data_IF_813440439130
#
_entry.id   IF_813440439130
#
_cell.length_a   1.000
_cell.length_b   1.000
_cell.length_c   1.000
_cell.angle_alpha   90.00
_cell.angle_beta   90.00
_cell.angle_gamma   90.00
#
_symmetry.space_group_name_H-M   'P 1'
#
loop_
_entity.id
_entity.type
_entity.pdbx_description
1 polymer ?
#
# COMPACT_ATOMS: atom_id res chain seq x y z
N UNK A 1 -9.04 -2.26 16.05
CA UNK A 1 -9.07 -2.33 14.63
C UNK A 1 -7.85 -2.60 14.01
N UNK A 2 -6.94 -3.59 13.96
CA UNK A 2 -5.62 -3.35 13.73
C UNK A 2 -5.11 -2.40 12.42
N UNK A 3 -4.27 -2.15 12.71
CA UNK A 3 -3.48 -0.58 12.06
C UNK A 3 -2.22 -1.15 11.09
N UNK A 4 -2.14 -0.96 10.41
CA UNK A 4 -0.84 -1.52 9.23
C UNK A 4 -0.45 -0.24 8.61
N UNK A 5 0.56 -0.10 8.77
CA UNK A 5 1.56 0.39 8.43
C UNK A 5 2.12 0.19 6.64
N UNK A 6 1.47 0.27 5.81
CA UNK A 6 2.24 -0.21 4.22
C UNK A 6 3.40 0.66 3.65
N UNK A 7 4.93 0.61 3.88
CA UNK A 7 6.06 1.01 3.33
C UNK A 7 6.02 0.36 1.94
N UNK A 8 6.31 1.65 1.16
CA UNK A 8 7.12 1.14 -0.17
C UNK A 8 8.52 0.61 0.07
N UNK A 9 9.34 -0.52 -0.76
CA UNK A 9 10.07 -1.08 -0.61
C UNK A 9 10.86 -0.57 -1.56
N UNK A 10 10.49 -0.70 -2.79
CA UNK A 10 11.18 -0.25 -4.12
C UNK A 10 10.24 1.07 -5.03
N UNK A 11 11.51 1.46 -5.07
CA UNK A 11 10.74 2.45 -5.86
C UNK A 11 10.56 2.22 -7.56
N UNK A 12 8.97 2.93 -8.18
CA UNK A 12 8.65 2.17 -9.27
C UNK A 12 8.56 3.54 -10.45
N UNK A 13 8.64 4.02 -11.54
CA UNK A 13 8.10 4.80 -12.57
C UNK A 13 7.17 3.84 -13.24
N UNK A 14 5.99 4.48 -13.67
CA UNK A 14 5.16 3.61 -14.15
C UNK A 14 3.63 4.38 -15.09
N UNK A 15 2.93 3.99 -15.63
CA UNK A 15 2.34 5.24 -16.37
C UNK A 15 2.54 6.39 -15.88
N UNK A 16 3.45 7.44 -15.80
CA UNK A 16 3.64 8.48 -15.44
C UNK A 16 3.60 8.74 -14.24
N UNK A 17 3.17 8.00 -13.39
CA UNK A 17 3.07 7.90 -11.83
C UNK A 17 4.24 7.49 -11.51
N UNK A 18 4.92 7.75 -9.99
CA UNK A 18 5.84 7.87 -9.32
C UNK A 18 6.00 7.40 -8.19
N UNK A 19 6.48 6.14 -7.69
CA UNK A 19 6.52 5.54 -6.01
C UNK A 19 7.71 5.80 -5.68
N UNK A 20 8.43 6.60 -4.42
CA UNK A 20 9.44 6.44 -3.85
C UNK A 20 9.53 4.92 -2.86
N UNK A 21 10.96 4.76 -2.82
CA UNK A 21 11.04 4.31 -1.35
C UNK A 21 10.88 4.52 -0.30
N UNK A 22 10.41 4.66 0.84
CA UNK A 22 10.68 5.07 1.89
C UNK A 22 9.05 5.34 2.33
N UNK A 23 8.32 6.02 1.21
CA UNK A 23 6.46 6.52 1.12
C UNK A 23 5.94 5.14 1.75
N UNK A 24 5.36 5.50 3.29
CA UNK A 24 4.78 5.07 3.64
C UNK A 24 2.84 5.48 4.56
N UNK A 25 2.22 4.80 4.32
CA UNK A 25 0.75 4.96 4.50
C UNK A 25 -0.28 4.10 5.47
N UNK A 26 -0.68 4.69 6.59
CA UNK A 26 -1.09 4.07 7.57
C UNK A 26 -2.96 3.49 7.05
N UNK A 27 -2.68 2.10 7.54
CA UNK A 27 -4.31 1.50 6.93
C UNK A 27 -5.01 0.85 8.13
N UNK A 28 -5.97 1.40 8.15
CA UNK A 28 -7.06 0.94 9.33
C UNK A 28 -7.50 -0.70 8.59
N UNK A 29 -7.48 -1.74 9.04
CA UNK A 29 -7.91 -2.88 8.55
C UNK A 29 -8.96 -3.85 9.39
N UNK A 30 -10.02 -4.43 9.08
CA UNK A 30 -10.84 -5.06 10.08
C UNK A 30 -9.95 -6.40 10.03
N UNK A 31 -9.45 -7.04 9.78
CA UNK A 31 -8.64 -8.30 9.72
C UNK A 31 -7.14 -8.04 10.41
N UNK A 32 -7.03 -8.94 11.40
CA UNK A 32 -5.28 -9.15 11.25
C UNK A 32 -4.48 -9.85 10.44
N UNK A 33 -4.95 -10.10 9.06
CA UNK A 33 -4.52 -10.62 8.05
C UNK A 33 -3.12 -9.46 7.67
N UNK A 34 -2.52 -9.87 6.45
CA UNK A 34 -1.48 -8.88 5.95
C UNK A 34 -2.62 -8.19 4.59
N UNK A 35 -2.78 -6.92 4.90
CA UNK A 35 -3.54 -6.32 3.70
C UNK A 35 -3.65 -6.47 2.43
N UNK A 36 -1.89 -6.60 2.34
CA UNK A 36 -1.57 -6.96 0.54
C UNK A 36 -2.06 -8.38 0.28
N UNK A 37 -2.20 -9.48 0.58
CA UNK A 37 -2.64 -10.52 0.55
C UNK A 37 -4.14 -11.11 0.68
N UNK A 38 -5.21 -9.82 1.32
CA UNK A 38 -6.23 -10.21 2.31
C UNK A 38 -7.06 -9.37 0.83
N UNK A 39 -8.57 -9.50 0.81
CA UNK A 39 -9.82 -8.76 0.16
C UNK A 39 -9.36 -7.28 0.51
N UNK A 40 -8.49 -6.76 1.73
CA UNK A 40 -8.45 -5.20 1.99
C UNK A 40 -7.48 -4.62 1.44
N UNK A 41 -7.25 -5.55 0.31
CA UNK A 41 -6.03 -4.68 -0.65
C UNK A 41 -6.30 -3.81 -1.69
N UNK A 42 -7.92 -3.27 -1.56
CA UNK A 42 -8.21 -2.25 -2.24
C UNK A 42 -8.66 -0.96 -1.41
N UNK A 43 -8.44 -1.37 0.05
CA UNK A 43 -8.44 -0.38 0.98
C UNK A 43 -7.34 0.57 0.93
N UNK A 44 -6.07 -0.62 0.91
CA UNK A 44 -4.41 0.03 0.49
C UNK A 44 -4.07 0.70 -0.78
N UNK A 45 -4.92 0.32 -1.72
CA UNK A 45 -5.27 0.86 -2.95
C UNK A 45 -4.97 2.54 -2.48
N UNK A 46 -7.05 2.39 -2.44
CA UNK A 46 -7.37 3.48 -1.63
C UNK A 46 -6.95 4.86 -0.95
N UNK A 47 -5.99 3.75 -0.26
CA UNK A 47 -5.31 5.06 0.96
C UNK A 47 -4.36 5.64 0.23
N UNK A 48 -3.87 4.88 -0.54
CA UNK A 48 -2.37 5.49 -1.44
C UNK A 48 -3.02 6.73 -2.47
N UNK A 49 -4.48 6.06 -2.90
CA UNK A 49 -4.99 7.11 -4.02
C UNK A 49 -5.06 8.29 -3.09
N UNK A 50 -6.09 8.64 -2.07
CA UNK A 50 -6.06 9.55 -1.30
C UNK A 50 -5.23 10.55 -0.63
N UNK A 51 -4.08 9.88 -0.02
CA UNK A 51 -3.31 10.18 0.90
C UNK A 51 -2.26 11.07 -0.25
N UNK A 52 -1.62 10.28 -1.30
CA UNK A 52 -0.30 10.52 -1.89
C UNK A 52 -0.74 10.43 -3.55
N UNK A 53 -2.02 10.51 -4.10
CA UNK A 53 -2.16 10.34 -5.26
C UNK A 53 -1.95 9.40 -6.33
N UNK A 54 -1.83 8.28 -5.64
CA UNK A 54 -0.83 7.36 -6.47
C UNK A 54 -1.99 6.14 -6.49
N UNK A 55 -1.75 5.59 -7.70
CA UNK A 55 -2.91 4.87 -8.25
C UNK A 55 -2.12 3.82 -8.25
N UNK A 56 -1.84 2.97 -7.29
CA UNK A 56 -1.24 1.22 -6.98
C UNK A 56 -1.61 0.23 -7.91
N UNK A 57 -3.31 0.37 -8.14
CA UNK A 57 -3.81 -0.92 -9.34
C UNK A 57 -3.27 -0.43 -10.40
N UNK A 58 -2.94 1.01 -11.21
CA UNK A 58 -2.61 0.76 -12.39
C UNK A 58 -1.26 0.63 -12.95
N UNK A 59 0.00 0.50 -11.66
CA UNK A 59 1.55 0.56 -11.99
C UNK A 59 1.38 -1.01 -11.35
N UNK A 60 0.53 -2.13 -11.00
CA UNK A 60 0.78 -3.06 -11.17
C UNK A 60 1.73 -3.10 -9.22
N UNK A 61 1.49 -2.28 -8.81
CA UNK A 61 2.59 -2.53 -7.69
C UNK A 61 1.86 -2.99 -6.31
N UNK A 62 0.77 -3.18 -6.22
CA UNK A 62 -0.15 -4.13 -4.95
C UNK A 62 0.15 -5.72 -4.61
N UNK A 63 1.67 -5.30 -4.76
CA UNK A 63 2.46 -6.92 -4.26
C UNK A 63 3.27 -6.59 -3.27
N UNK A 64 3.74 -7.89 -2.36
CA UNK A 64 4.57 -7.94 -1.56
C UNK A 64 6.17 -7.59 -1.82
N UNK A 65 6.28 -7.76 -3.34
CA UNK A 65 7.88 -7.28 -4.11
C UNK A 65 7.82 -5.84 -3.84
N UNK A 66 6.65 -5.04 -3.76
CA UNK A 66 7.00 -3.25 -4.13
C UNK A 66 6.01 -3.05 -2.45
N UNK A 67 5.64 -3.61 -1.75
CA UNK A 67 4.96 -2.82 -0.47
C UNK A 67 4.92 -3.77 0.50
N UNK A 68 5.42 -3.21 1.82
CA UNK A 68 5.96 -3.93 3.27
C UNK A 68 4.98 -3.47 4.13
N UNK A 69 4.10 -4.58 4.59
CA UNK A 69 2.73 -4.45 5.42
C UNK A 69 3.29 -4.40 7.03
N UNK A 70 3.57 -3.62 8.00
CA UNK A 70 4.02 -3.15 8.90
C UNK A 70 2.78 -2.87 10.00
N UNK A 71 2.75 -4.13 11.27
CA UNK A 71 1.06 -3.78 11.76
C UNK A 71 2.15 -2.82 13.16
N UNK A 72 0.84 -1.73 13.50
CA UNK A 72 1.49 -0.79 14.41
C UNK A 72 0.35 -1.10 15.52
N UNK A 73 -0.45 -1.66 15.67
CA UNK A 73 -1.39 -1.87 16.56
C UNK A 73 -3.16 -2.76 16.37
#
# INVERSE_FOLDING_TARGET
MPIFRVTVITTKICCGQRIDKGLSVDVQTYTYANPIFSPEKEKVAQAFLFQRGVDLKKMNALNGGFLKATRIG
#
